data_IF_791130243952
#
_entry.id   IF_791130243952
#
_cell.length_a   1.000
_cell.length_b   1.000
_cell.length_c   1.000
_cell.angle_alpha   90.00
_cell.angle_beta   90.00
_cell.angle_gamma   90.00
#
_symmetry.space_group_name_H-M   'P 1'
#
loop_
_entity.id
_entity.type
_entity.pdbx_description
1 polymer ?
#
# COMPACT_ATOMS: atom_id res chain seq x y z
N UNK A 1 10.84 -19.10 -19.34
CA UNK A 1 10.53 -18.52 -18.65
C UNK A 1 10.18 -17.13 -18.92
N UNK A 2 9.29 -16.65 -18.89
CA UNK A 2 8.75 -15.41 -18.86
C UNK A 2 9.51 -14.52 -18.19
N UNK A 3 9.37 -12.98 -19.28
CA UNK A 3 9.96 -12.00 -18.26
C UNK A 3 8.83 -11.26 -17.47
N UNK A 4 9.47 -10.95 -15.87
CA UNK A 4 9.17 -10.80 -14.89
C UNK A 4 8.31 -8.80 -15.24
N UNK A 5 7.35 -8.48 -15.47
CA UNK A 5 7.13 -7.68 -15.24
C UNK A 5 7.04 -6.73 -13.73
N UNK A 6 7.49 -5.83 -13.98
CA UNK A 6 7.36 -5.02 -12.75
C UNK A 6 7.28 -3.25 -12.84
N UNK A 7 5.84 -3.06 -11.69
CA UNK A 7 5.20 -2.15 -11.87
C UNK A 7 5.86 -1.65 -10.04
N UNK A 8 6.25 -0.32 -10.27
CA UNK A 8 6.75 0.79 -9.50
C UNK A 8 5.15 1.02 -8.41
N UNK A 9 6.40 1.96 -7.24
CA UNK A 9 5.52 2.78 -6.52
C UNK A 9 4.87 4.44 -7.29
N UNK A 10 5.45 4.71 -8.10
CA UNK A 10 5.17 5.92 -9.13
C UNK A 10 3.79 5.85 -9.52
N UNK A 11 3.40 4.59 -9.61
CA UNK A 11 1.98 3.87 -10.15
C UNK A 11 1.23 3.83 -9.11
N UNK A 12 1.13 4.63 -7.74
CA UNK A 12 0.33 4.81 -6.42
C UNK A 12 -0.86 5.23 -7.33
N UNK A 13 -1.83 4.98 -6.61
CA UNK A 13 -3.05 5.95 -6.16
C UNK A 13 -4.01 5.62 -4.99
N UNK A 14 -4.67 6.41 -4.94
CA UNK A 14 -5.50 6.71 -3.43
C UNK A 14 -6.88 6.26 -3.41
N UNK A 15 -7.84 5.82 -4.88
CA UNK A 15 -8.66 5.05 -4.96
C UNK A 15 -8.98 4.45 -6.03
N UNK A 16 -9.54 3.70 -5.85
CA UNK A 16 -10.00 2.37 -6.99
C UNK A 16 -10.99 3.12 -8.05
N UNK A 17 -10.48 3.09 -9.31
CA UNK A 17 -11.59 4.09 -10.19
C UNK A 17 -11.52 3.46 -11.39
N UNK A 18 -12.55 2.93 -12.04
CA UNK A 18 -13.11 2.53 -13.15
C UNK A 18 -12.53 2.71 -14.53
N UNK A 19 -12.29 3.90 -14.50
CA UNK A 19 -12.12 4.87 -14.98
C UNK A 19 -10.45 5.13 -15.06
N UNK A 20 -9.65 4.45 -14.35
CA UNK A 20 -8.16 4.63 -14.03
C UNK A 20 -7.69 3.61 -15.34
N UNK A 21 -6.50 4.35 -15.95
CA UNK A 21 -5.58 3.62 -17.11
C UNK A 21 -4.98 2.61 -16.70
N UNK A 22 -5.13 1.33 -17.38
CA UNK A 22 -4.40 0.29 -16.80
C UNK A 22 -2.14 1.11 -16.95
N UNK A 23 -1.37 0.35 -15.99
CA UNK A 23 -0.33 1.08 -16.32
C UNK A 23 0.36 -0.21 -17.38
N UNK A 24 -0.02 -1.45 -17.32
CA UNK A 24 0.31 -2.46 -17.95
C UNK A 24 -0.82 -3.43 -18.42
N UNK A 25 -0.40 -3.89 -19.12
CA UNK A 25 -0.95 -5.59 -19.69
C UNK A 25 -0.69 -6.82 -19.47
N UNK A 26 -1.18 -7.37 -18.73
CA UNK A 26 -0.69 -9.11 -18.41
C UNK A 26 -1.63 -10.16 -18.98
N UNK A 27 -1.17 -11.44 -19.02
CA UNK A 27 -2.12 -12.59 -19.91
C UNK A 27 -2.92 -13.42 -17.88
N UNK A 28 -3.26 -14.25 -18.17
CA UNK A 28 -3.42 -15.26 -17.77
C UNK A 28 -2.24 -16.49 -16.83
N UNK A 29 -1.42 -16.74 -15.87
CA UNK A 29 -0.21 -17.48 -15.24
C UNK A 29 0.71 -16.27 -15.30
N UNK A 30 0.76 -15.06 -16.03
CA UNK A 30 1.87 -14.09 -16.06
C UNK A 30 1.96 -13.92 -14.36
N UNK A 31 3.60 -13.66 -14.51
CA UNK A 31 4.02 -13.09 -12.81
C UNK A 31 4.53 -11.07 -13.09
N UNK A 32 3.66 -10.45 -11.93
CA UNK A 32 3.80 -8.93 -11.67
C UNK A 32 4.79 -8.98 -10.51
N UNK A 33 5.59 -8.42 -10.10
CA UNK A 33 6.29 -7.90 -9.18
C UNK A 33 5.19 -6.06 -8.85
N UNK A 34 4.69 -6.31 -7.65
CA UNK A 34 4.34 -4.87 -7.53
C UNK A 34 5.27 -4.57 -6.17
N UNK A 35 5.63 -3.22 -6.54
CA UNK A 35 6.14 -2.21 -5.66
C UNK A 35 4.92 -1.50 -4.53
N UNK A 36 4.97 -1.59 -3.55
CA UNK A 36 3.38 -0.91 -2.65
C UNK A 36 4.56 -0.36 -1.92
N UNK A 37 3.64 1.35 -1.35
CA UNK A 37 3.95 1.68 -0.42
C UNK A 37 3.17 1.45 0.70
N UNK A 38 3.80 2.32 2.01
CA UNK A 38 3.16 1.84 3.43
C UNK A 38 1.73 2.42 3.30
N UNK A 39 0.88 2.35 4.25
CA UNK A 39 -0.35 2.70 4.48
C UNK A 39 -0.31 4.45 4.86
N UNK A 40 0.72 4.88 5.34
CA UNK A 40 0.91 6.30 5.22
C UNK A 40 1.88 7.20 4.65
N UNK A 41 2.17 6.33 3.31
CA UNK A 41 3.49 6.88 2.76
C UNK A 41 4.34 7.35 3.32
N UNK A 42 5.07 6.14 3.73
CA UNK A 42 6.17 6.60 4.61
C UNK A 42 6.31 7.93 5.30
N UNK A 43 5.24 8.36 5.48
CA UNK A 43 5.10 9.67 6.50
C UNK A 43 5.72 9.06 7.59
N UNK A 44 5.45 8.37 8.66
CA UNK A 44 5.82 7.50 9.73
C UNK A 44 7.15 7.35 10.14
N UNK A 45 8.02 8.05 9.94
CA UNK A 45 9.38 7.41 10.36
C UNK A 45 10.16 6.99 11.23
N UNK A 46 9.71 7.52 12.40
CA UNK A 46 10.30 7.08 13.70
C UNK A 46 9.08 7.26 14.45
N UNK A 47 9.45 6.75 15.91
CA UNK A 47 8.47 6.61 17.25
C UNK A 47 7.54 7.93 17.58
N UNK A 48 8.51 8.99 16.99
CA UNK A 48 8.22 10.37 17.80
C UNK A 48 7.39 11.10 16.66
N UNK A 49 7.21 10.35 15.76
CA UNK A 49 5.87 10.75 14.49
C UNK A 49 4.67 10.69 15.07
N UNK A 50 4.41 11.55 15.59
CA UNK A 50 2.77 11.77 16.15
C UNK A 50 1.91 11.47 15.41
N UNK A 51 0.35 11.17 15.58
CA UNK A 51 -1.09 11.17 14.87
C UNK A 51 -1.25 12.56 14.68
N UNK A 52 -0.94 13.47 16.10
CA UNK A 52 -1.79 14.65 16.14
C UNK A 52 -1.23 15.66 14.69
N UNK A 53 0.30 15.07 14.07
CA UNK A 53 0.53 15.98 13.36
C UNK A 53 0.19 15.17 11.85
N UNK A 54 -0.70 14.01 11.82
CA UNK A 54 -0.66 13.56 10.56
C UNK A 54 -1.72 13.54 9.95
N UNK A 55 -2.49 14.83 9.84
CA UNK A 55 -3.76 15.49 8.91
C UNK A 55 -2.46 16.64 8.20
N UNK A 56 -1.78 17.39 8.58
CA UNK A 56 -0.34 17.66 7.71
C UNK A 56 0.13 16.92 6.53
N UNK A 57 0.98 15.76 7.28
CA UNK A 57 1.50 14.57 6.64
C UNK A 57 0.77 14.24 5.40
N UNK A 58 -0.31 13.97 5.86
CA UNK A 58 -1.40 13.32 5.10
C UNK A 58 -1.70 14.31 3.98
N UNK A 59 -2.24 15.57 3.91
CA UNK A 59 -2.61 16.47 3.21
C UNK A 59 -1.08 16.72 2.29
N UNK A 60 0.45 16.32 2.60
CA UNK A 60 1.37 16.60 1.71
C UNK A 60 1.21 14.93 0.87
N UNK A 61 1.29 14.00 1.52
CA UNK A 61 1.17 12.45 0.79
C UNK A 61 0.00 12.13 -0.60
N UNK A 62 -0.69 13.16 -0.12
CA UNK A 62 -2.10 12.66 -1.12
C UNK A 62 -3.22 11.67 -0.77
N UNK A 63 -3.35 11.10 0.64
CA UNK A 63 -4.24 10.01 1.25
C UNK A 63 -3.38 8.95 1.85
N UNK A 64 -4.09 8.32 2.13
CA UNK A 64 -3.58 7.11 3.03
C UNK A 64 -3.88 5.82 2.12
N UNK A 65 -3.45 4.70 2.22
CA UNK A 65 -3.88 3.30 1.59
C UNK A 65 -3.41 3.85 0.36
N UNK A 66 -2.69 3.90 0.16
CA UNK A 66 -1.82 3.93 -1.89
C UNK A 66 -1.91 2.45 -2.18
N UNK A 67 -2.87 2.04 -3.23
CA UNK A 67 -2.45 0.68 -3.87
C UNK A 67 -2.13 1.17 -5.42
N UNK A 68 -1.06 0.26 -5.81
CA UNK A 68 -0.14 0.09 -6.98
C UNK A 68 -1.02 -0.27 -8.15
N UNK A 69 -0.87 0.42 -9.29
CA UNK A 69 -1.69 -0.36 -10.31
C UNK A 69 -2.27 0.97 -10.83
N UNK A 70 -3.28 0.40 -11.83
CA UNK A 70 -3.77 -1.01 -12.21
C UNK A 70 -3.15 -1.44 -13.20
N UNK A 71 -3.67 -2.81 -13.56
CA UNK A 71 -2.74 -3.60 -14.01
C UNK A 71 -4.90 -4.23 -14.77
N UNK A 72 -4.21 -4.52 -16.38
CA UNK A 72 -5.32 -5.37 -17.09
C UNK A 72 -5.14 -6.53 -17.35
N UNK A 73 -5.97 -7.49 -17.09
CA UNK A 73 -5.62 -8.82 -17.69
C UNK A 73 -6.64 -9.32 -18.91
N UNK A 74 -5.60 -9.42 -19.71
CA UNK A 74 -6.24 -9.55 -21.18
C UNK A 74 -7.04 -11.22 -21.16
N UNK A 75 -8.72 -10.79 -21.73
CA UNK A 75 -9.67 -11.66 -21.76
C UNK A 75 -10.29 -12.08 -20.88
N UNK A 76 -10.44 -11.17 -19.43
CA UNK A 76 -10.66 -10.88 -18.18
C UNK A 76 -12.30 -10.10 -18.73
N UNK A 77 -13.26 -10.46 -18.00
CA UNK A 77 -14.44 -10.39 -18.18
C UNK A 77 -15.27 -10.10 -16.96
N UNK A 78 -16.66 -8.78 -16.92
CA UNK A 78 -16.71 -8.78 -15.90
C UNK A 78 -18.04 -10.13 -14.99
N UNK A 79 -17.56 -10.50 -14.25
CA UNK A 79 -18.04 -11.84 -13.68
C UNK A 79 -17.30 -13.14 -13.34
N UNK A 80 -16.10 -13.17 -14.17
CA UNK A 80 -15.10 -13.75 -14.01
C UNK A 80 -14.27 -13.78 -12.34
N UNK A 81 -13.83 -14.95 -12.43
CA UNK A 81 -13.02 -14.87 -11.17
C UNK A 81 -11.62 -15.23 -11.31
N UNK A 82 -11.12 -14.05 -10.34
CA UNK A 82 -9.33 -13.76 -10.44
C UNK A 82 -8.53 -14.86 -9.33
N UNK A 83 -8.19 -15.37 -9.75
CA UNK A 83 -7.54 -16.56 -9.31
C UNK A 83 -6.19 -15.78 -8.72
N UNK A 84 -5.70 -15.46 -7.58
CA UNK A 84 -3.84 -14.86 -7.49
C UNK A 84 -3.24 -15.61 -6.49
N UNK A 85 -2.32 -15.90 -6.79
CA UNK A 85 -0.98 -16.49 -5.91
C UNK A 85 0.17 -16.19 -5.81
N UNK A 86 -0.13 -15.80 -4.53
CA UNK A 86 1.26 -15.05 -3.73
C UNK A 86 2.56 -15.61 -3.97
N UNK A 87 3.18 -15.29 -4.29
CA UNK A 87 4.76 -16.06 -4.54
C UNK A 87 5.82 -16.10 -3.79
N UNK A 88 5.65 -14.38 -3.11
CA UNK A 88 6.59 -13.94 -2.24
C UNK A 88 6.25 -12.45 -1.65
N UNK A 89 6.33 -12.20 -0.50
CA UNK A 89 6.62 -10.56 -0.19
C UNK A 89 7.65 -10.57 0.37
N UNK A 90 8.18 -9.55 0.13
CA UNK A 90 9.46 -8.88 0.58
C UNK A 90 9.12 -7.65 1.43
N UNK A 91 9.57 -7.47 2.99
CA UNK A 91 8.75 -6.75 3.77
C UNK A 91 9.72 -5.41 3.41
N UNK A 92 9.36 -4.08 3.40
CA UNK A 92 10.30 -2.93 3.12
C UNK A 92 11.42 -2.76 3.06
N UNK A 93 12.22 -2.13 2.19
CA UNK A 93 13.74 -2.10 1.58
C UNK A 93 13.82 -0.57 2.53
N UNK A 94 12.85 0.23 2.89
CA UNK A 94 13.70 1.86 3.57
C UNK A 94 13.59 1.44 5.01
N UNK A 95 13.06 0.52 5.72
CA UNK A 95 13.10 0.36 7.45
C UNK A 95 13.13 -0.77 7.73
N UNK A 96 13.61 -2.17 6.73
CA UNK A 96 13.66 -3.55 7.46
C UNK A 96 12.67 -3.96 8.41
N UNK A 97 11.20 -3.50 7.83
CA UNK A 97 10.55 -3.66 9.10
C UNK A 97 9.06 -3.31 8.86
N UNK A 98 8.13 -2.59 9.36
CA UNK A 98 6.69 -2.63 9.87
C UNK A 98 7.14 -1.79 11.41
N UNK A 99 5.42 -1.14 11.76
CA UNK A 99 5.10 -1.12 12.87
C UNK A 99 4.24 -0.77 13.54
N UNK A 100 3.78 -1.00 14.35
CA UNK A 100 2.39 -1.26 15.24
C UNK A 100 2.09 0.00 16.17
N UNK A 101 1.05 0.88 15.62
CA UNK A 101 0.63 2.41 16.35
C UNK A 101 -1.05 1.98 16.93
N UNK A 102 -1.13 3.27 18.08
CA UNK A 102 -2.45 3.24 18.65
C UNK A 102 -2.79 4.31 18.74
N UNK A 103 -3.53 4.77 17.56
CA UNK A 103 -4.19 6.11 17.29
C UNK A 103 -5.16 6.93 18.20
N UNK A 104 -5.02 7.72 19.03
CA UNK A 104 -5.97 8.69 19.59
C UNK A 104 -6.92 9.34 18.76
N UNK A 105 -8.24 9.27 19.65
CA UNK A 105 -9.76 9.46 18.62
C UNK A 105 -10.10 8.21 17.81
N UNK A 106 -9.62 7.65 17.84
CA UNK A 106 -9.73 5.92 16.63
C UNK A 106 -9.90 4.97 17.38
N UNK A 107 -10.96 4.12 17.18
CA UNK A 107 -11.72 2.99 17.44
C UNK A 107 -11.74 2.94 19.02
N UNK A 108 -11.82 1.70 19.38
CA UNK A 108 -12.26 1.49 21.04
C UNK A 108 -10.98 2.16 22.13
N UNK A 109 -10.12 2.53 21.60
CA UNK A 109 -9.31 3.37 22.59
C UNK A 109 -9.44 5.11 22.21
N UNK A 110 -10.53 5.53 21.53
CA UNK A 110 -11.05 6.90 21.37
C UNK A 110 -10.72 7.92 22.65
N UNK A 111 -10.99 7.15 23.60
CA UNK A 111 -10.83 8.47 24.97
C UNK A 111 -9.13 8.12 25.42
N UNK A 112 -8.06 7.52 25.37
CA UNK A 112 -6.67 7.73 25.23
C UNK A 112 -6.56 9.36 24.57
N UNK A 113 -5.41 9.27 25.68
CA UNK A 113 -4.66 10.12 25.47
C UNK A 113 -3.44 10.45 24.48
N UNK A 114 -2.69 10.52 23.26
CA UNK A 114 -1.43 10.20 22.62
C UNK A 114 -1.68 8.96 21.93
N UNK A 115 -0.99 9.26 20.90
CA UNK A 115 -0.30 8.04 20.15
C UNK A 115 1.04 7.70 20.23
N UNK A 116 1.17 6.18 20.61
CA UNK A 116 1.84 5.49 20.50
C UNK A 116 2.21 4.94 19.29
N UNK A 117 3.88 4.51 18.77
CA UNK A 117 3.98 4.13 17.49
C UNK A 117 5.29 3.12 18.19
N UNK A 118 4.99 1.47 17.59
CA UNK A 118 6.17 0.76 18.13
C UNK A 118 7.01 -0.04 16.42
N UNK A 119 7.84 0.61 16.48
CA UNK A 119 8.54 -0.43 15.27
C UNK A 119 8.53 -2.26 15.47
N UNK A 120 8.69 -2.67 14.64
CA UNK A 120 8.03 -4.21 13.93
C UNK A 120 9.81 -4.44 13.80
N UNK A 121 10.23 -4.97 14.71
CA UNK A 121 11.80 -5.59 13.90
C UNK A 121 11.48 -6.90 13.44
N UNK A 122 12.26 -7.16 12.07
CA UNK A 122 12.56 -8.18 11.01
C UNK A 122 11.86 -9.41 12.32
#
# INVERSE_FOLDING_TARGET
>A
MGEILKIGMEHKKFAFDREAKPVATIHSGDRVVFETEDANCSLITKETDLWAEFPKLYAKGGGCNPVTGPVYVEGAHPGDCLSVKILRVVPGFIRNGGYTSIYSGLGMLQDCKGSLQQPLEP
#
